data_IF_622146223536
#
_entry.id   IF_622146223536
#
_cell.length_a   1.000
_cell.length_b   1.000
_cell.length_c   1.000
_cell.angle_alpha   90.00
_cell.angle_beta   90.00
_cell.angle_gamma   90.00
#
_symmetry.space_group_name_H-M   'P 1'
#
loop_
_entity.id
_entity.type
_entity.pdbx_description
1 polymer ?
#
# COMPACT_ATOMS: atom_id res chain seq x y z
N UNK A 1 -2.66 14.26 -40.32
CA UNK A 1 -3.27 13.52 -39.29
C UNK A 1 -4.05 15.07 -38.87
N UNK A 2 -5.12 15.05 -38.65
CA UNK A 2 -5.73 16.32 -37.47
C UNK A 2 -4.99 16.04 -35.88
N UNK A 3 -4.22 17.02 -35.57
CA UNK A 3 -3.54 16.67 -34.77
C UNK A 3 -5.11 16.97 -33.45
N UNK A 4 -5.32 16.56 -32.30
CA UNK A 4 -6.16 16.51 -31.05
C UNK A 4 -6.07 18.37 -30.94
N UNK A 5 -7.33 19.13 -30.77
CA UNK A 5 -7.60 19.94 -30.60
C UNK A 5 -8.38 20.58 -29.50
N UNK A 6 -8.18 21.63 -28.63
CA UNK A 6 -9.07 21.72 -27.18
C UNK A 6 -10.18 22.71 -27.83
N UNK A 7 -11.42 22.46 -27.55
CA UNK A 7 -12.27 23.89 -27.90
C UNK A 7 -12.13 24.91 -27.39
N UNK A 8 -10.99 25.14 -26.01
CA UNK A 8 -10.82 26.16 -25.76
C UNK A 8 -8.83 26.21 -25.70
N UNK A 9 -8.82 27.53 -25.87
CA UNK A 9 -7.25 27.75 -26.06
C UNK A 9 -6.84 28.37 -24.36
N UNK A 10 -6.14 27.72 -23.62
CA UNK A 10 -5.46 28.48 -22.67
C UNK A 10 -4.56 29.42 -22.48
N UNK A 11 -3.61 28.75 -23.92
CA UNK A 11 -2.26 28.98 -23.91
C UNK A 11 -1.41 28.56 -23.79
N UNK A 12 -1.65 27.09 -22.96
CA UNK A 12 -0.70 26.36 -22.32
C UNK A 12 -0.71 24.98 -23.16
N UNK A 13 -0.42 25.19 -24.78
CA UNK A 13 -0.51 23.50 -25.33
C UNK A 13 0.55 22.98 -25.53
N UNK A 14 1.49 23.12 -24.76
CA UNK A 14 2.44 21.78 -24.72
C UNK A 14 2.01 20.55 -24.15
N UNK A 15 2.22 19.49 -24.60
CA UNK A 15 2.02 17.99 -24.52
C UNK A 15 0.34 17.49 -24.40
N UNK A 16 -0.53 18.33 -24.67
CA UNK A 16 -1.76 17.80 -25.25
C UNK A 16 -1.68 16.56 -25.67
N UNK A 17 -1.29 16.37 -26.65
CA UNK A 17 -1.28 15.39 -27.19
C UNK A 17 -0.58 14.03 -26.97
N UNK A 18 0.39 13.79 -26.26
CA UNK A 18 0.83 12.87 -25.90
C UNK A 18 -0.35 12.66 -23.85
N UNK A 19 -0.54 13.41 -23.73
CA UNK A 19 -1.82 13.74 -22.51
C UNK A 19 -2.76 12.66 -23.01
N UNK A 20 -3.34 13.33 -24.26
CA UNK A 20 -4.60 12.28 -25.09
C UNK A 20 -4.69 11.16 -25.32
N UNK A 21 -3.53 10.69 -25.73
CA UNK A 21 -2.59 9.42 -26.37
C UNK A 21 -3.01 8.20 -24.91
N UNK A 22 -2.37 8.47 -23.88
CA UNK A 22 -2.16 8.05 -23.05
C UNK A 22 -3.77 7.93 -22.09
N UNK A 23 -4.81 9.02 -22.13
CA UNK A 23 -5.93 9.02 -21.79
C UNK A 23 -6.94 8.25 -22.49
N UNK A 24 -6.44 7.76 -23.90
CA UNK A 24 -6.77 6.91 -24.55
C UNK A 24 -6.80 5.19 -24.68
N UNK A 25 -5.93 5.22 -23.35
CA UNK A 25 -5.20 3.85 -22.95
C UNK A 25 -6.11 3.35 -21.95
N UNK A 26 -7.43 3.09 -22.06
CA UNK A 26 -8.15 2.47 -20.74
C UNK A 26 -7.37 1.48 -20.09
N UNK A 27 -7.08 1.07 -20.85
CA UNK A 27 -6.35 -0.60 -20.31
C UNK A 27 -5.68 -0.41 -18.88
N UNK A 28 -4.95 0.85 -18.96
CA UNK A 28 -3.68 0.99 -18.09
C UNK A 28 -4.78 1.71 -16.80
N UNK A 29 -5.26 2.93 -17.22
CA UNK A 29 -6.17 3.33 -16.23
C UNK A 29 -7.49 2.31 -15.50
N UNK A 30 -7.80 1.24 -16.25
CA UNK A 30 -8.43 0.48 -15.61
C UNK A 30 -7.78 -0.90 -14.63
N UNK A 31 -6.56 -1.02 -15.53
CA UNK A 31 -5.21 -1.60 -13.88
C UNK A 31 -5.09 -1.29 -12.80
N UNK A 32 -4.85 0.45 -12.87
CA UNK A 32 -4.25 1.40 -11.81
C UNK A 32 -5.72 1.22 -10.74
N UNK A 33 -6.78 1.48 -11.82
CA UNK A 33 -8.29 1.45 -10.95
C UNK A 33 -8.49 -0.31 -9.47
N UNK A 34 -8.22 -0.78 -10.57
CA UNK A 34 -8.64 -2.58 -9.51
C UNK A 34 -7.46 -2.28 -8.26
N UNK A 35 -6.28 -1.89 -8.58
CA UNK A 35 -5.48 -1.77 -7.53
C UNK A 35 -5.89 -1.06 -6.23
N UNK A 36 -6.83 0.30 -6.75
CA UNK A 36 -7.12 1.25 -5.60
C UNK A 36 -8.13 0.28 -5.22
N UNK A 37 -9.25 -0.64 -5.93
CA UNK A 37 -10.23 -0.83 -5.15
C UNK A 37 -10.09 -2.07 -4.58
N UNK A 38 -8.72 -2.72 -4.45
CA UNK A 38 -8.44 -3.46 -3.70
C UNK A 38 -8.35 -2.97 -2.11
N UNK A 39 -7.82 -1.59 -1.99
CA UNK A 39 -7.40 -0.75 -1.30
C UNK A 39 -8.44 0.27 -0.79
N UNK A 40 -9.53 -0.18 -1.01
CA UNK A 40 -10.45 0.81 -1.03
C UNK A 40 -11.66 0.28 0.65
N UNK A 41 -10.99 -0.90 0.17
CA UNK A 41 -12.09 -1.70 1.87
C UNK A 41 -11.00 -1.63 3.15
N UNK A 42 -11.50 -1.50 3.83
CA UNK A 42 -10.37 -1.11 5.54
C UNK A 42 -9.91 -2.11 5.85
N UNK A 43 -10.54 -3.21 5.90
CA UNK A 43 -10.11 -4.58 5.97
C UNK A 43 -8.71 -4.71 5.14
N UNK A 44 -8.50 -5.08 4.08
CA UNK A 44 -7.87 -5.43 3.30
C UNK A 44 -6.39 -4.17 3.06
N UNK A 45 -6.84 -3.07 3.96
CA UNK A 45 -5.89 -2.25 3.61
C UNK A 45 -4.84 -2.43 5.14
N UNK A 46 -5.51 -2.62 6.08
CA UNK A 46 -4.72 -3.33 7.45
C UNK A 46 -4.23 -4.63 6.97
N UNK A 47 -5.03 -5.46 5.96
CA UNK A 47 -3.91 -6.53 5.74
C UNK A 47 -2.86 -6.51 5.32
N UNK A 48 -3.00 -5.23 4.29
CA UNK A 48 -1.58 -5.18 3.41
C UNK A 48 -0.74 -4.07 4.52
N UNK A 49 -0.94 -3.20 5.01
CA UNK A 49 -0.23 -2.65 6.05
C UNK A 49 0.50 -3.12 6.53
N UNK A 50 0.05 -4.48 7.41
CA UNK A 50 0.59 -5.49 8.23
C UNK A 50 1.30 -6.23 7.68
N UNK A 51 1.11 -6.69 6.36
CA UNK A 51 1.99 -7.76 5.88
C UNK A 51 3.26 -7.47 4.91
N UNK A 52 2.82 -5.72 5.05
CA UNK A 52 3.97 -5.08 4.59
C UNK A 52 5.34 -4.97 5.43
N UNK A 53 5.05 -5.00 6.70
CA UNK A 53 5.96 -5.32 8.00
C UNK A 53 6.44 -6.59 8.47
N UNK A 54 5.47 -7.33 8.26
CA UNK A 54 6.33 -8.93 8.15
C UNK A 54 5.60 -9.74 7.60
N UNK A 55 5.94 -11.02 7.39
CA UNK A 55 5.22 -12.15 6.99
C UNK A 55 4.17 -12.91 8.12
N UNK A 56 3.26 -13.01 7.85
CA UNK A 56 2.28 -14.10 8.71
C UNK A 56 1.46 -15.35 7.96
N UNK A 57 1.02 -16.04 9.22
CA UNK A 57 0.06 -17.53 8.47
C UNK A 57 -1.24 -16.83 8.89
N UNK A 58 -2.21 -17.23 7.90
CA UNK A 58 -3.62 -17.14 7.98
C UNK A 58 -4.23 -16.74 9.95
N UNK A 59 -3.68 -17.71 10.78
CA UNK A 59 -4.08 -17.90 12.09
C UNK A 59 -3.79 -16.80 12.80
N UNK A 60 -2.67 -16.55 12.65
CA UNK A 60 -1.99 -15.26 13.50
C UNK A 60 -2.80 -14.27 12.83
N UNK A 61 -2.95 -14.19 11.38
CA UNK A 61 -3.57 -12.81 11.04
C UNK A 61 -5.51 -12.46 11.25
N UNK A 62 -5.92 -14.15 11.54
CA UNK A 62 -7.25 -13.89 12.32
C UNK A 62 -7.27 -13.57 13.32
N UNK A 63 -6.08 -13.82 14.53
CA UNK A 63 -6.02 -13.56 15.58
C UNK A 63 -5.63 -11.97 15.95
N UNK A 64 -5.14 -11.49 15.27
CA UNK A 64 -4.31 -9.77 14.74
C UNK A 64 -5.38 -9.14 14.48
N UNK A 65 -6.46 -9.35 13.74
CA UNK A 65 -7.79 -8.67 13.26
C UNK A 65 -9.66 -8.67 14.14
N UNK A 66 -8.97 -9.77 14.31
CA UNK A 66 -10.18 -9.92 15.42
C UNK A 66 -11.17 -10.72 14.61
N UNK A 67 -10.77 -11.66 13.57
CA UNK A 67 -11.52 -11.87 12.22
C UNK A 67 -11.42 -13.38 12.54
N UNK A 68 -12.53 -14.39 11.67
CA UNK A 68 -12.33 -15.53 11.12
C UNK A 68 -11.32 -15.90 10.37
N UNK A 69 -10.82 -17.15 10.35
CA UNK A 69 -10.00 -17.54 9.41
C UNK A 69 -10.32 -17.50 7.76
N UNK A 70 -12.15 -17.93 7.48
CA UNK A 70 -12.39 -17.86 6.16
C UNK A 70 -12.58 -16.42 5.94
N UNK A 71 -13.24 -15.25 6.56
CA UNK A 71 -12.77 -13.90 6.37
C UNK A 71 -11.52 -13.82 5.78
N UNK A 72 -10.43 -13.79 6.68
CA UNK A 72 -9.50 -13.20 6.42
C UNK A 72 -8.65 -14.21 5.09
N UNK A 73 -9.05 -15.31 4.83
CA UNK A 73 -8.66 -16.03 3.77
C UNK A 73 -9.13 -15.56 2.66
N UNK A 74 -10.43 -15.22 2.12
CA UNK A 74 -11.05 -14.18 1.29
C UNK A 74 -10.67 -12.99 0.91
N UNK A 75 -10.01 -12.01 2.11
CA UNK A 75 -9.50 -10.62 1.79
C UNK A 75 -7.91 -10.92 1.32
N UNK A 76 -7.13 -12.45 1.69
CA UNK A 76 -6.30 -12.34 1.24
C UNK A 76 -6.36 -13.34 -0.47
N UNK A 77 -6.97 -13.33 -0.87
CA UNK A 77 -6.90 -14.26 -2.20
C UNK A 77 -7.31 -12.87 -2.97
N UNK A 78 -8.06 -12.57 -2.44
CA UNK A 78 -8.06 -10.43 -3.51
C UNK A 78 -7.04 -9.86 -3.65
N UNK A 79 -5.96 -9.82 -2.76
CA UNK A 79 -5.04 -8.92 -2.14
C UNK A 79 -3.74 -10.19 -3.17
N UNK A 80 -3.90 -11.30 -3.30
CA UNK A 80 -2.64 -11.80 -3.84
C UNK A 80 -3.63 -12.08 -5.27
N UNK A 81 -4.54 -12.15 -6.25
CA UNK A 81 -4.87 -12.48 -7.50
C UNK A 81 -4.12 -11.15 -8.24
N UNK A 82 -4.69 -9.43 -7.35
CA UNK A 82 -4.61 -8.59 -7.74
C UNK A 82 -2.38 -7.94 -7.85
N UNK A 83 -1.51 -9.36 -7.12
CA UNK A 83 -0.36 -8.74 -7.39
C UNK A 83 0.20 -7.68 -5.79
N UNK A 84 -0.58 -7.90 -5.02
CA UNK A 84 -0.24 -6.87 -3.60
C UNK A 84 0.67 -7.87 -2.86
N UNK A 85 0.13 -8.94 -3.09
CA UNK A 85 0.65 -9.85 -2.04
C UNK A 85 1.40 -11.36 -2.37
N UNK A 86 2.07 -12.01 -2.32
CA UNK A 86 2.53 -13.18 -1.72
C UNK A 86 2.44 -14.56 -0.93
N UNK A 87 2.88 -15.29 -1.48
CA UNK A 87 2.53 -16.61 -0.53
C UNK A 87 3.65 -17.21 -0.54
N UNK A 88 4.13 -18.08 0.38
CA UNK A 88 4.49 -19.34 0.76
C UNK A 88 4.00 -20.48 1.22
N UNK A 89 4.42 -21.82 1.12
CA UNK A 89 4.11 -22.75 1.84
C UNK A 89 5.26 -22.99 2.61
N UNK A 90 4.77 -23.67 4.25
CA UNK A 90 5.98 -24.28 4.90
C UNK A 90 4.86 -25.27 5.84
N UNK A 91 5.49 -26.84 5.61
CA UNK A 91 4.87 -27.54 6.14
C UNK A 91 3.25 -27.36 6.10
N UNK A 92 2.51 -27.45 6.93
CA UNK A 92 0.87 -27.15 6.92
C UNK A 92 0.24 -26.01 6.73
N UNK A 93 1.01 -25.12 7.07
CA UNK A 93 1.32 -23.60 6.73
C UNK A 93 0.99 -22.74 5.69
N UNK A 94 0.51 -21.56 5.10
CA UNK A 94 0.97 -20.68 4.12
C UNK A 94 1.04 -19.61 4.59
N UNK A 95 2.11 -19.17 4.37
CA UNK A 95 2.63 -17.52 4.87
C UNK A 95 2.47 -16.25 3.71
N UNK A 96 1.59 -15.32 4.20
CA UNK A 96 1.55 -14.34 3.63
C UNK A 96 2.51 -13.22 3.69
N UNK A 97 2.99 -12.03 2.68
CA UNK A 97 3.70 -10.91 3.04
C UNK A 97 3.51 -10.08 1.91
N UNK A 98 3.50 -8.40 2.00
CA UNK A 98 3.49 -7.61 0.79
C UNK A 98 4.85 -8.67 -0.35
N UNK A 99 4.39 -8.19 -1.72
CA UNK A 99 5.30 -8.35 -2.74
C UNK A 99 6.26 -7.70 -2.62
N UNK A 100 7.63 -8.28 -2.66
CA UNK A 100 8.77 -7.46 -2.49
C UNK A 100 9.95 -6.73 -4.06
N UNK A 101 8.46 -5.82 -4.50
CA UNK A 101 8.50 -4.60 -5.76
C UNK A 101 8.92 -3.52 -5.08
N UNK A 102 9.54 -2.80 -5.75
CA UNK A 102 9.96 -1.29 -5.48
C UNK A 102 8.62 -0.54 -5.74
N UNK A 103 7.50 -1.19 -6.83
CA UNK A 103 6.25 0.00 -6.27
C UNK A 103 5.35 -0.74 -5.16
N UNK A 104 5.19 -2.04 -5.08
CA UNK A 104 4.54 -2.38 -3.69
C UNK A 104 5.00 -1.98 -2.19
N UNK A 105 6.05 -1.82 -2.44
CA UNK A 105 7.42 -0.56 -1.34
C UNK A 105 6.69 0.69 -1.54
N UNK A 106 6.52 1.04 -2.58
CA UNK A 106 6.35 2.56 -2.81
C UNK A 106 4.87 2.75 -2.73
N UNK A 107 4.04 1.60 -2.89
CA UNK A 107 2.04 1.53 -2.54
C UNK A 107 1.98 1.72 -1.03
N UNK A 108 3.11 0.73 -0.17
CA UNK A 108 3.14 1.18 1.26
C UNK A 108 3.34 2.13 1.96
N UNK A 109 4.32 2.75 1.00
CA UNK A 109 4.49 4.77 1.64
C UNK A 109 3.38 5.45 1.35
N UNK A 110 2.77 4.94 0.21
CA UNK A 110 1.51 5.97 0.01
C UNK A 110 0.10 6.23 0.96
N UNK A 111 -0.02 4.65 1.60
CA UNK A 111 -1.12 4.07 2.55
C UNK A 111 -0.52 5.03 3.55
N UNK A 112 0.80 4.77 4.38
CA UNK A 112 0.98 5.67 5.58
C UNK A 112 0.90 7.10 5.31
N UNK A 113 0.94 7.69 4.38
CA UNK A 113 0.81 9.25 3.90
C UNK A 113 -0.74 9.62 3.66
N UNK A 114 -1.48 8.39 3.20
CA UNK A 114 -2.72 8.73 3.12
C UNK A 114 -3.44 8.50 4.41
N UNK A 115 -2.74 7.57 5.23
CA UNK A 115 -3.51 7.80 6.91
C UNK A 115 -3.04 8.82 7.37
N UNK A 116 -1.51 9.34 7.01
CA UNK A 116 -1.53 10.85 8.20
C UNK A 116 -2.25 12.26 7.50
N UNK A 117 -2.31 12.28 5.96
CA UNK A 117 -3.93 13.27 5.72
C UNK A 117 -4.90 12.75 6.02
N UNK A 118 -5.13 11.23 6.45
CA UNK A 118 -7.44 11.17 6.86
C UNK A 118 -6.78 11.78 8.61
N UNK A 119 -6.04 11.15 9.07
CA UNK A 119 -5.62 11.54 10.35
C UNK A 119 -4.71 11.79 11.53
N UNK A 120 -4.34 13.38 10.97
CA UNK A 120 -3.29 13.83 11.39
C UNK A 120 -2.33 13.80 12.78
N UNK A 121 -3.65 13.30 13.58
CA UNK A 121 -2.86 12.72 14.96
C UNK A 121 -2.02 11.68 15.13
N UNK A 122 -2.30 11.08 14.17
CA UNK A 122 -1.31 9.57 13.79
C UNK A 122 0.09 10.41 13.44
N UNK A 123 0.26 11.16 12.73
CA UNK A 123 2.10 11.95 12.52
C UNK A 123 2.25 12.26 13.84
N UNK A 124 2.15 13.01 14.66
CA UNK A 124 2.44 13.76 15.92
C UNK A 124 2.61 11.94 16.81
N UNK A 125 1.91 11.27 16.87
CA UNK A 125 1.97 9.97 17.46
C UNK A 125 3.49 9.29 16.85
N UNK A 126 3.90 9.05 15.32
CA UNK A 126 4.76 8.65 14.95
C UNK A 126 6.20 9.54 15.24
N UNK A 127 5.93 10.73 15.40
CA UNK A 127 7.14 10.88 15.61
C UNK A 127 7.38 11.19 16.99
N UNK A 128 6.76 11.50 17.57
CA UNK A 128 7.15 11.22 19.14
C UNK A 128 7.62 10.02 19.65
N UNK A 129 6.84 8.18 18.94
CA UNK A 129 7.69 7.69 18.57
C UNK A 129 8.99 7.01 18.12
N UNK A 130 9.07 7.97 17.04
CA UNK A 130 10.21 7.39 16.46
C UNK A 130 11.41 8.55 17.40
N UNK A 131 11.27 9.19 18.03
CA UNK A 131 12.04 10.29 19.23
C UNK A 131 12.35 9.35 20.27
N UNK A 132 11.37 8.85 21.05
CA UNK A 132 11.95 8.13 21.99
C UNK A 132 12.75 6.84 21.84
N UNK A 133 12.54 6.44 20.33
CA UNK A 133 13.40 5.26 19.86
C UNK A 133 14.76 5.54 19.89
N UNK A 134 15.03 6.59 19.16
CA UNK A 134 16.24 6.94 18.77
C UNK A 134 16.92 7.79 20.31
N UNK A 135 16.16 8.47 20.97
CA UNK A 135 16.42 8.57 22.16
C UNK A 135 17.12 7.94 23.26
N UNK A 136 16.20 6.18 23.54
CA UNK A 136 16.79 5.27 23.63
C UNK A 136 17.68 4.24 23.22
N UNK A 137 18.17 4.38 22.00
CA UNK A 137 19.42 3.85 21.23
C UNK A 137 20.65 4.57 21.89
N UNK A 138 19.88 5.87 21.98
CA UNK A 138 21.21 6.99 22.13
C UNK A 138 21.55 6.54 23.61
N UNK A 139 20.87 6.61 24.48
CA UNK A 139 21.05 5.97 26.27
C UNK A 139 21.66 5.05 26.68
N UNK A 140 21.34 3.91 25.68
CA UNK A 140 22.24 2.29 25.84
C UNK A 140 23.52 2.49 24.99
N UNK A 141 23.45 3.55 23.80
CA UNK A 141 24.91 3.77 23.56
C UNK A 141 26.32 4.86 24.15
N UNK A 142 25.83 5.11 24.95
CA UNK A 142 26.60 6.04 25.75
C UNK A 142 26.25 5.44 27.08
N UNK A 143 25.78 4.16 27.73
CA UNK A 143 25.83 3.96 28.99
C UNK A 143 26.95 2.66 28.98
N UNK A 144 27.34 2.01 28.05
CA UNK A 144 28.60 1.40 27.39
C UNK A 144 30.04 1.89 27.94
N UNK A 145 29.78 3.44 27.77
CA UNK A 145 31.51 4.41 27.93
C UNK A 145 32.06 4.85 29.22
#
# INVERSE_FOLDING_TARGET
>A
MAGFVLPHDHGEGGHIEDLHRELMNAAHFAAASEIFKQLSDPTRVRIFWLLSHREECVINLAALLEMSSPAVSHHLRSLTESGLLVSRRDGKEVYYKAADTAQIRMLHEIVEQVMEIACPERAVDSQASQEAIIRHVHDELTADL
#
